data_IF_059478388319
#
_entry.id   IF_059478388319
#
_cell.length_a   1.000
_cell.length_b   1.000
_cell.length_c   1.000
_cell.angle_alpha   90.00
_cell.angle_beta   90.00
_cell.angle_gamma   90.00
#
_symmetry.space_group_name_H-M   'P 1'
#
loop_
_entity.id
_entity.type
_entity.pdbx_description
1 polymer ?
#
# COMPACT_ATOMS: atom_id res chain seq x y z
N UNK A 1 23.72 -28.53 1.85
CA UNK A 1 22.76 -29.28 1.07
C UNK A 1 23.35 -28.85 -0.43
N UNK A 2 23.01 -30.22 -0.86
CA UNK A 2 23.44 -30.26 -2.68
C UNK A 2 22.21 -30.93 -3.08
N UNK A 3 21.84 -29.99 -4.10
CA UNK A 3 20.69 -30.10 -4.96
C UNK A 3 21.00 -30.49 -6.21
N UNK A 4 20.21 -31.78 -7.01
CA UNK A 4 20.58 -32.35 -8.18
C UNK A 4 19.17 -31.25 -9.26
N UNK A 5 20.06 -30.32 -9.99
CA UNK A 5 18.97 -29.47 -10.81
C UNK A 5 18.98 -30.37 -11.97
N UNK A 6 17.94 -30.30 -13.05
CA UNK A 6 17.80 -30.13 -14.62
C UNK A 6 16.47 -28.93 -14.84
N UNK A 7 17.51 -28.06 -15.97
CA UNK A 7 16.38 -27.25 -16.65
C UNK A 7 15.52 -28.04 -18.18
N UNK A 8 14.14 -28.06 -18.07
CA UNK A 8 13.67 -29.02 -18.82
C UNK A 8 13.01 -27.58 -20.09
N UNK A 9 13.84 -26.48 -19.92
CA UNK A 9 13.30 -25.72 -20.99
C UNK A 9 12.08 -24.60 -20.22
N UNK A 10 12.04 -23.15 -21.07
CA UNK A 10 10.93 -22.25 -21.44
C UNK A 10 9.88 -22.28 -21.99
N UNK A 11 8.64 -22.11 -21.98
CA UNK A 11 7.28 -22.17 -22.59
C UNK A 11 6.89 -23.11 -23.05
N UNK A 12 7.05 -24.57 -22.58
CA UNK A 12 6.41 -25.85 -22.11
C UNK A 12 5.25 -26.12 -22.10
N UNK A 13 4.20 -26.40 -22.66
CA UNK A 13 2.68 -27.01 -22.15
C UNK A 13 3.02 -28.11 -20.56
N UNK A 14 1.72 -28.08 -20.00
CA UNK A 14 1.93 -28.63 -18.94
C UNK A 14 2.15 -30.02 -19.46
N UNK A 15 1.45 -30.70 -20.55
CA UNK A 15 1.63 -31.88 -20.98
C UNK A 15 3.21 -32.63 -21.34
N UNK A 16 3.47 -31.18 -21.84
CA UNK A 16 5.23 -31.56 -22.47
C UNK A 16 6.26 -31.81 -21.18
N UNK A 17 5.92 -30.88 -20.00
CA UNK A 17 6.78 -30.95 -18.84
C UNK A 17 6.13 -32.29 -17.79
N UNK A 18 5.51 -32.96 -18.27
CA UNK A 18 5.08 -34.15 -17.59
C UNK A 18 5.68 -35.60 -18.32
N UNK A 19 5.52 -35.42 -19.91
CA UNK A 19 6.15 -36.15 -20.54
C UNK A 19 7.36 -36.25 -20.09
N UNK A 20 8.33 -35.19 -20.23
CA UNK A 20 9.83 -35.05 -19.72
C UNK A 20 9.97 -35.62 -18.20
N UNK A 21 9.40 -35.37 -17.30
CA UNK A 21 9.28 -35.73 -16.06
C UNK A 21 9.29 -37.26 -16.15
N UNK A 22 8.11 -37.85 -16.26
CA UNK A 22 7.40 -39.54 -16.78
C UNK A 22 8.91 -40.20 -17.74
N UNK A 23 9.63 -39.66 -18.49
CA UNK A 23 10.39 -39.87 -19.07
C UNK A 23 11.90 -39.90 -18.30
N UNK A 24 12.08 -39.28 -17.46
CA UNK A 24 12.84 -38.78 -16.40
C UNK A 24 13.36 -39.70 -15.22
N UNK A 25 14.66 -40.36 -15.58
CA UNK A 25 15.26 -41.31 -14.11
C UNK A 25 16.85 -40.59 -13.74
N UNK A 26 16.89 -41.12 -12.53
CA UNK A 26 18.13 -40.13 -12.16
C UNK A 26 19.34 -40.71 -12.59
N UNK A 27 19.30 -42.18 -13.50
CA UNK A 27 20.33 -42.15 -14.52
C UNK A 27 20.42 -42.02 -15.97
N UNK A 28 19.25 -41.38 -16.44
CA UNK A 28 19.56 -41.19 -17.93
C UNK A 28 18.71 -40.06 -17.68
N UNK A 29 19.44 -38.86 -16.58
CA UNK A 29 19.15 -37.20 -17.24
C UNK A 29 21.07 -36.21 -16.69
N UNK A 30 21.39 -35.66 -17.59
CA UNK A 30 21.98 -34.63 -16.91
C UNK A 30 22.27 -34.01 -16.51
N UNK A 31 22.24 -34.14 -14.71
CA UNK A 31 22.01 -33.55 -13.76
C UNK A 31 23.44 -32.56 -13.26
N UNK A 32 22.97 -31.21 -13.16
CA UNK A 32 23.34 -30.18 -12.24
C UNK A 32 23.72 -29.96 -11.40
N UNK A 33 24.94 -29.93 -10.33
CA UNK A 33 25.16 -29.90 -8.72
C UNK A 33 24.72 -28.23 -8.70
N UNK A 34 23.77 -27.98 -7.71
CA UNK A 34 23.44 -26.84 -7.11
C UNK A 34 23.72 -26.86 -6.11
N UNK A 35 24.67 -25.53 -5.04
CA UNK A 35 24.83 -25.33 -4.15
C UNK A 35 24.35 -24.01 -3.50
N UNK A 36 23.15 -24.05 -3.08
CA UNK A 36 22.71 -23.04 -2.42
C UNK A 36 23.30 -22.05 -2.02
N UNK A 37 23.12 -20.40 -2.08
CA UNK A 37 23.93 -19.61 -1.01
C UNK A 37 23.70 -18.97 0.17
N UNK A 38 23.70 -18.48 1.37
CA UNK A 38 23.76 -18.65 2.57
C UNK A 38 22.34 -18.22 2.85
N UNK A 39 21.54 -17.40 1.33
CA UNK A 39 19.91 -17.19 1.75
C UNK A 39 19.26 -17.93 1.09
N UNK A 40 19.46 -19.11 0.51
CA UNK A 40 18.66 -20.38 -0.31
C UNK A 40 18.68 -20.11 -1.36
N UNK A 41 19.08 -18.87 -1.97
CA UNK A 41 19.51 -18.91 -3.68
C UNK A 41 19.84 -20.06 -3.99
N UNK A 42 19.10 -20.71 -5.40
CA UNK A 42 19.56 -21.76 -6.48
C UNK A 42 20.31 -21.97 -7.56
N UNK A 43 19.50 -20.59 -8.56
CA UNK A 43 20.19 -20.67 -9.83
C UNK A 43 20.38 -18.91 -9.88
N UNK A 44 19.35 -18.33 -9.41
CA UNK A 44 19.90 -16.98 -9.48
C UNK A 44 20.22 -16.36 -8.25
N UNK A 45 21.56 -16.61 -7.69
CA UNK A 45 22.10 -15.69 -6.69
C UNK A 45 22.07 -14.59 -6.59
N UNK A 46 21.61 -14.26 -5.78
CA UNK A 46 21.62 -12.20 -5.16
C UNK A 46 23.06 -12.30 -5.17
N UNK A 47 22.97 -10.66 -5.47
CA UNK A 47 24.60 -10.00 -5.45
C UNK A 47 25.06 -10.22 -3.72
N UNK A 48 25.93 -10.47 -3.29
CA UNK A 48 26.79 -10.55 -1.97
C UNK A 48 26.55 -9.44 -1.05
N UNK A 49 26.19 -7.79 -2.07
CA UNK A 49 25.82 -6.56 -1.58
C UNK A 49 24.23 -6.26 -1.50
N UNK A 50 23.72 -7.22 -1.71
CA UNK A 50 21.98 -7.07 -1.77
C UNK A 50 21.45 -6.59 -0.63
N UNK A 51 21.97 -7.18 0.67
CA UNK A 51 21.63 -6.60 2.28
C UNK A 51 22.18 -5.14 2.64
N UNK A 52 22.87 -4.74 1.35
CA UNK A 52 23.45 -3.27 2.48
C UNK A 52 22.88 -2.18 1.20
N UNK A 53 21.71 -2.85 0.21
CA UNK A 53 20.91 -1.89 -0.85
C UNK A 53 20.05 -0.74 -0.12
N UNK A 54 19.59 0.21 0.34
CA UNK A 54 18.24 0.64 0.84
C UNK A 54 17.07 -0.25 0.53
N UNK A 55 16.07 -0.62 0.84
CA UNK A 55 14.61 -0.58 0.86
C UNK A 55 13.70 0.52 0.46
N UNK A 56 12.91 0.37 -0.67
CA UNK A 56 11.92 1.42 -0.40
C UNK A 56 11.38 1.78 0.86
N UNK A 57 10.98 1.03 2.18
CA UNK A 57 10.15 1.16 3.11
C UNK A 57 10.69 -0.23 4.32
N UNK A 58 10.69 -0.59 5.12
CA UNK A 58 10.34 -1.37 6.12
C UNK A 58 9.96 -1.19 7.59
N UNK A 59 8.19 -1.96 7.85
CA UNK A 59 8.07 -1.66 9.01
C UNK A 59 8.30 -2.22 10.32
N UNK A 60 8.95 -3.57 9.66
CA UNK A 60 9.47 -4.74 10.48
C UNK A 60 10.75 -4.39 11.37
N UNK A 61 11.53 -3.79 10.62
CA UNK A 61 12.89 -3.43 10.71
C UNK A 61 13.37 -1.99 10.24
N UNK A 62 13.36 -1.04 11.67
CA UNK A 62 13.77 0.57 11.36
C UNK A 62 15.20 0.77 11.38
N UNK A 63 16.16 -0.69 11.64
CA UNK A 63 17.69 -0.28 11.12
C UNK A 63 18.08 -0.59 10.03
N UNK A 64 17.36 -1.01 9.25
CA UNK A 64 17.74 -1.11 7.47
C UNK A 64 17.32 0.67 6.83
N UNK A 65 18.81 0.34 6.40
CA UNK A 65 18.52 1.84 5.29
C UNK A 65 17.07 1.78 4.65
N UNK A 66 16.66 2.50 4.35
CA UNK A 66 14.77 2.99 3.79
C UNK A 66 15.07 4.41 3.04
N UNK A 67 14.60 4.21 1.91
CA UNK A 67 14.14 5.90 0.91
C UNK A 67 12.75 5.74 2.25
N UNK A 68 12.02 5.46 3.15
CA UNK A 68 10.36 6.11 3.03
C UNK A 68 10.34 5.52 4.60
N UNK A 69 9.98 6.32 5.04
CA UNK A 69 9.66 5.89 6.49
C UNK A 69 8.16 5.30 6.96
N UNK A 70 7.32 5.87 5.90
CA UNK A 70 5.70 5.05 5.92
C UNK A 70 5.40 4.89 4.64
N UNK A 71 4.47 4.04 4.39
CA UNK A 71 3.49 3.17 3.51
C UNK A 71 2.57 2.69 3.69
N UNK A 72 1.66 2.59 2.70
CA UNK A 72 -0.09 2.39 3.39
C UNK A 72 -0.71 1.62 2.33
N UNK A 73 -1.60 0.30 2.97
CA UNK A 73 -2.54 0.32 2.09
C UNK A 73 -3.62 1.12 1.57
N UNK A 74 -4.18 1.00 0.68
CA UNK A 74 -5.40 1.79 0.11
C UNK A 74 -6.38 1.53 1.17
N UNK A 75 -7.26 2.44 0.78
CA UNK A 75 -8.71 2.33 1.50
C UNK A 75 -9.61 0.94 1.27
N UNK A 76 -9.98 0.47 2.54
CA UNK A 76 -10.81 -0.64 2.33
C UNK A 76 -12.36 -0.91 2.63
N UNK A 77 -12.80 -0.44 1.85
CA UNK A 77 -14.45 -0.19 2.41
C UNK A 77 -15.55 -1.54 2.99
N UNK A 78 -14.71 -2.35 1.78
CA UNK A 78 -15.68 -3.90 2.32
C UNK A 78 -17.30 -3.21 1.84
N UNK A 79 -17.48 -2.10 1.14
CA UNK A 79 -18.87 -1.68 0.15
C UNK A 79 -18.61 -0.83 -0.27
N UNK A 80 -18.05 -1.26 -1.23
CA UNK A 80 -17.48 -0.60 -2.77
C UNK A 80 -19.06 0.40 -3.24
N UNK A 81 -20.14 -0.47 -3.55
CA UNK A 81 -20.90 0.10 -4.33
C UNK A 81 -21.66 1.16 -3.43
N UNK A 82 -21.67 1.18 -1.98
CA UNK A 82 -22.21 2.30 -1.29
C UNK A 82 -20.67 3.40 -0.85
N UNK A 83 -19.94 3.23 -1.06
CA UNK A 83 -18.87 3.37 -0.61
C UNK A 83 -18.01 4.79 -1.93
N UNK A 84 -18.46 4.28 -2.88
CA UNK A 84 -17.50 4.95 -4.13
C UNK A 84 -18.76 4.97 -5.46
N UNK A 85 -18.77 6.22 -5.45
CA UNK A 85 -19.89 7.01 -7.22
C UNK A 85 -19.23 7.74 -7.54
N UNK A 86 -19.52 7.77 -9.21
CA UNK A 86 -19.06 8.82 -10.43
C UNK A 86 -19.50 10.21 -9.64
N UNK A 87 -20.77 10.07 -9.52
CA UNK A 87 -21.85 11.21 -8.84
C UNK A 87 -22.01 11.66 -7.72
N UNK A 88 -20.97 12.58 -6.86
CA UNK A 88 -21.62 12.70 -6.02
C UNK A 88 -22.60 13.39 -5.16
N UNK A 89 -23.56 12.95 -5.42
CA UNK A 89 -25.29 13.41 -4.90
C UNK A 89 -25.67 11.67 -4.78
N UNK A 90 -25.27 11.15 -6.03
CA UNK A 90 -25.68 9.53 -5.58
C UNK A 90 -25.05 8.93 -4.29
N UNK A 91 -23.32 9.15 -4.43
CA UNK A 91 -22.82 9.14 -3.02
C UNK A 91 -22.71 9.43 -1.94
N UNK A 92 -23.50 10.66 -1.34
CA UNK A 92 -24.28 11.35 -0.57
C UNK A 92 -25.31 10.12 -0.18
N UNK A 93 -26.70 10.02 -0.96
CA UNK A 93 -27.56 9.47 -0.87
C UNK A 93 -27.78 7.88 -0.27
N UNK A 94 -26.34 7.29 -0.85
CA UNK A 94 -25.79 5.80 -0.90
C UNK A 94 -25.94 5.87 0.76
N UNK A 95 -24.52 6.14 0.89
CA UNK A 95 -24.35 6.89 2.51
C UNK A 95 -24.95 6.92 3.57
N UNK A 96 -26.10 8.19 3.56
CA UNK A 96 -26.93 8.68 4.35
C UNK A 96 -27.90 7.55 4.68
N UNK A 97 -28.83 7.00 3.19
CA UNK A 97 -29.01 5.61 3.47
C UNK A 97 -28.98 4.60 4.22
N UNK A 98 -27.67 4.23 3.66
CA UNK A 98 -26.76 3.18 4.59
C UNK A 98 -26.94 3.42 6.17
N UNK A 99 -26.47 4.54 6.41
CA UNK A 99 -26.10 4.89 8.22
C UNK A 99 -27.68 4.75 8.89
N UNK A 100 -28.48 5.31 8.35
CA UNK A 100 -30.16 4.82 8.65
C UNK A 100 -30.20 3.68 8.85
N UNK A 101 -30.12 3.01 7.56
CA UNK A 101 -30.53 1.57 7.64
C UNK A 101 -30.12 1.04 8.96
N UNK A 102 -28.00 1.01 9.02
CA UNK A 102 -27.34 0.46 10.37
C UNK A 102 -27.96 1.29 10.92
N UNK A 103 -28.28 2.21 11.26
CA UNK A 103 -28.47 2.73 12.71
C UNK A 103 -30.02 2.53 13.36
N UNK A 104 -30.61 1.89 12.54
CA UNK A 104 -31.91 1.30 12.89
C UNK A 104 -32.37 -0.22 13.36
N UNK A 105 -31.21 -0.82 12.29
CA UNK A 105 -30.90 -2.17 13.06
C UNK A 105 -30.24 -3.10 14.21
N UNK A 106 -30.86 -3.48 15.08
CA UNK A 106 -30.45 -3.85 16.18
C UNK A 106 -29.36 -4.84 16.06
N UNK A 107 -29.21 -5.99 14.92
CA UNK A 107 -28.46 -6.78 14.57
C UNK A 107 -27.91 -6.81 13.18
N UNK A 108 -27.40 -7.69 12.81
CA UNK A 108 -26.69 -8.31 11.09
C UNK A 108 -28.59 -8.51 10.81
N UNK A 109 -28.91 -7.76 9.08
CA UNK A 109 -30.16 -8.33 8.40
C UNK A 109 -29.90 -9.87 8.06
N UNK A 110 -30.49 -10.66 8.29
CA UNK A 110 -30.68 -11.89 7.74
C UNK A 110 -30.04 -12.21 6.07
N UNK A 111 -29.03 -13.35 6.05
CA UNK A 111 -28.34 -13.03 4.25
C UNK A 111 -29.57 -13.62 3.27
N UNK A 112 -31.47 -13.89 3.79
CA UNK A 112 -32.10 -14.13 2.87
C UNK A 112 -32.82 -13.15 1.83
N UNK A 113 -32.73 -11.91 2.82
CA UNK A 113 -33.08 -10.72 2.23
C UNK A 113 -32.49 -9.78 0.99
N UNK A 114 -32.62 -9.98 -0.13
CA UNK A 114 -32.00 -9.26 -1.49
C UNK A 114 -31.44 -8.11 -1.07
N UNK A 115 -32.70 -7.43 -0.17
CA UNK A 115 -32.86 -5.90 -0.37
C UNK A 115 -31.89 -5.34 0.90
N UNK A 116 -30.71 -5.39 0.91
CA UNK A 116 -29.68 -5.03 1.58
C UNK A 116 -29.42 -3.53 1.34
N UNK A 117 -29.88 -2.64 2.26
CA UNK A 117 -29.81 -1.25 2.61
C UNK A 117 -28.22 -0.86 2.44
N UNK A 118 -27.40 -1.77 3.65
CA UNK A 118 -25.72 -1.39 3.55
C UNK A 118 -25.35 -2.90 3.65
N UNK A 119 -23.98 -3.15 3.37
CA UNK A 119 -23.39 -4.18 3.61
C UNK A 119 -22.64 -4.08 4.45
N UNK A 120 -22.95 -5.21 5.49
CA UNK A 120 -22.86 -5.77 6.91
C UNK A 120 -21.28 -6.17 7.11
N UNK A 121 -20.74 -5.64 8.20
CA UNK A 121 -19.05 -6.32 8.19
C UNK A 121 -19.19 -6.54 9.77
N UNK A 122 -17.80 -6.85 9.90
CA UNK A 122 -17.58 -7.76 11.45
C UNK A 122 -17.41 -6.04 12.38
N UNK A 123 -16.69 -5.03 11.64
CA UNK A 123 -16.41 -3.36 12.39
C UNK A 123 -18.08 -3.14 12.44
N UNK A 124 -19.17 -3.32 11.63
CA UNK A 124 -20.61 -2.86 12.42
C UNK A 124 -20.88 -3.79 13.12
N UNK A 125 -20.76 -5.37 13.19
CA UNK A 125 -21.37 -6.20 14.34
C UNK A 125 -20.64 -5.14 15.75
N UNK A 126 -19.34 -5.38 15.46
CA UNK A 126 -18.57 -4.61 16.76
C UNK A 126 -19.12 -2.86 17.25
N UNK A 127 -19.75 -2.02 16.72
CA UNK A 127 -20.22 -0.94 16.48
C UNK A 127 -21.28 -0.99 17.28
N UNK A 128 -22.33 -2.09 16.73
CA UNK A 128 -23.55 -2.55 17.62
C UNK A 128 -23.66 -2.94 18.85
N UNK A 129 -22.49 -3.74 19.06
CA UNK A 129 -22.23 -4.40 20.47
C UNK A 129 -21.92 -2.81 21.16
N UNK A 130 -21.42 -1.97 20.75
CA UNK A 130 -20.67 -0.63 21.50
C UNK A 130 -21.86 0.07 21.66
N UNK A 131 -23.11 -0.11 21.12
CA UNK A 131 -24.23 0.98 20.86
C UNK A 131 -23.94 2.12 20.18
N UNK A 132 -22.52 2.21 19.32
CA UNK A 132 -22.33 3.14 18.72
C UNK A 132 -23.78 3.44 16.97
N UNK A 133 -23.98 4.75 17.24
CA UNK A 133 -24.44 5.22 15.57
C UNK A 133 -23.52 5.90 14.89
N UNK A 134 -23.97 5.24 13.53
CA UNK A 134 -22.98 6.51 12.66
C UNK A 134 -23.94 7.72 11.77
N UNK A 135 -22.79 8.48 12.01
CA UNK A 135 -23.15 9.91 11.46
C UNK A 135 -22.46 10.61 10.21
N UNK A 136 -23.22 10.52 9.13
CA UNK A 136 -23.01 11.54 7.88
C UNK A 136 -22.10 12.68 7.72
N UNK A 137 -20.91 12.65 7.18
CA UNK A 137 -20.17 13.94 7.79
C UNK A 137 -19.56 14.35 5.86
N UNK A 138 -20.13 15.85 5.56
CA UNK A 138 -19.80 16.10 3.91
C UNK A 138 -18.60 16.06 3.68
N UNK A 139 -17.71 16.79 4.51
CA UNK A 139 -16.19 16.56 4.29
C UNK A 139 -15.85 15.23 4.84
N UNK A 140 -15.69 14.12 4.83
CA UNK A 140 -16.05 12.87 4.25
C UNK A 140 -16.09 12.51 2.59
N UNK A 141 -16.68 13.19 2.29
CA UNK A 141 -17.05 13.04 0.67
C UNK A 141 -15.05 13.74 0.19
N UNK A 142 -14.86 12.42 -0.49
CA UNK A 142 -13.01 12.65 -0.94
C UNK A 142 -12.90 12.21 -2.40
N UNK A 143 -12.42 12.93 -3.14
CA UNK A 143 -11.72 11.99 -4.54
C UNK A 143 -10.94 10.94 -4.21
N UNK A 144 -11.24 9.32 -4.74
CA UNK A 144 -10.16 8.63 -4.72
C UNK A 144 -9.85 8.21 -6.68
N UNK A 145 -8.63 7.76 -6.31
CA UNK A 145 -8.12 6.59 -7.92
C UNK A 145 -8.67 5.32 -7.10
N UNK A 146 -10.06 4.73 -7.87
CA UNK A 146 -10.26 3.76 -7.60
C UNK A 146 -9.97 2.38 -8.58
N UNK A 147 -9.56 3.06 -9.28
CA UNK A 147 -8.39 1.81 -10.25
C UNK A 147 -7.53 2.89 -11.14
N UNK A 148 -6.69 2.57 -11.36
CA UNK A 148 -5.67 2.82 -12.36
C UNK A 148 -6.62 4.17 -13.16
N UNK A 149 -6.03 5.01 -13.19
CA UNK A 149 -6.92 6.18 -14.48
C UNK A 149 -8.24 6.33 -14.49
N UNK A 150 -8.84 5.78 -13.52
CA UNK A 150 -10.43 6.27 -12.78
C UNK A 150 -10.64 6.59 -11.44
N UNK A 151 -10.83 7.91 -11.50
CA UNK A 151 -11.27 7.88 -10.32
C UNK A 151 -12.68 8.29 -10.45
N UNK A 152 -13.17 8.21 -8.28
CA UNK A 152 -14.50 8.63 -7.99
C UNK A 152 -14.92 9.26 -7.01
N UNK A 153 -15.85 9.83 -6.56
CA UNK A 153 -16.38 10.39 -5.14
C UNK A 153 -15.87 9.21 -4.22
N UNK A 154 -15.51 9.11 -3.10
CA UNK A 154 -15.30 8.12 -1.84
C UNK A 154 -16.00 8.97 -0.62
N UNK A 155 -16.68 7.84 0.41
CA UNK A 155 -16.80 8.34 1.61
C UNK A 155 -15.99 7.65 2.28
N UNK A 156 -14.90 8.36 2.85
CA UNK A 156 -14.10 8.06 3.78
C UNK A 156 -13.95 8.46 4.90
N UNK A 157 -14.58 7.34 5.89
CA UNK A 157 -14.54 7.72 7.19
C UNK A 157 -13.88 6.71 7.74
N UNK A 158 -13.57 6.51 8.99
CA UNK A 158 -13.08 5.26 10.04
C UNK A 158 -14.30 4.78 10.26
N UNK A 159 -15.60 5.18 10.37
CA UNK A 159 -16.46 4.76 10.94
C UNK A 159 -17.45 3.68 9.77
N UNK A 160 -17.04 4.70 8.81
CA UNK A 160 -18.24 3.79 7.50
C UNK A 160 -17.06 2.60 6.62
N UNK A 161 -15.83 2.81 6.69
CA UNK A 161 -15.06 2.14 5.85
C UNK A 161 -14.43 0.95 6.87
N UNK A 162 -14.28 -0.32 6.44
CA UNK A 162 -13.79 -1.39 7.03
C UNK A 162 -11.96 -1.01 7.76
N UNK A 163 -11.51 -0.91 6.93
CA UNK A 163 -10.14 -0.06 6.84
C UNK A 163 -9.47 0.88 6.49
N UNK A 164 -9.04 2.19 6.90
CA UNK A 164 -8.68 3.15 6.59
C UNK A 164 -6.59 3.13 6.53
N UNK A 165 -6.47 2.02 6.47
CA UNK A 165 -5.01 2.10 6.89
C UNK A 165 -4.61 3.47 7.50
N UNK A 166 -3.19 3.62 7.11
CA UNK A 166 -2.60 4.92 7.23
C UNK A 166 -2.81 6.57 6.80
N UNK A 167 -4.01 5.99 5.51
CA UNK A 167 -4.77 7.02 4.53
C UNK A 167 -5.19 8.17 5.82
N UNK A 168 -5.24 8.38 7.00
CA UNK A 168 -5.74 9.60 7.51
C UNK A 168 -4.41 10.07 7.57
N UNK A 169 -3.40 9.41 8.54
CA UNK A 169 -2.05 10.12 8.84
C UNK A 169 -1.45 10.81 6.73
N UNK A 170 -1.78 11.15 5.84
CA UNK A 170 -1.19 10.54 4.59
C UNK A 170 -2.35 11.93 3.79
N UNK A 171 -3.70 11.68 4.16
CA UNK A 171 -4.75 12.45 3.79
C UNK A 171 -5.79 12.91 4.70
N UNK A 172 -5.27 13.99 5.76
CA UNK A 172 -5.91 14.58 7.10
C UNK A 172 -7.41 14.56 6.50
N UNK A 173 -7.59 15.61 5.77
CA UNK A 173 -8.81 16.54 5.59
C UNK A 173 -8.77 17.20 3.90
N UNK A 174 -9.91 17.27 3.77
CA UNK A 174 -9.60 17.87 1.98
C UNK A 174 -8.97 18.82 2.03
N UNK A 175 -8.57 18.93 2.59
CA UNK A 175 -7.42 20.86 2.23
C UNK A 175 -5.98 20.21 2.03
N UNK A 176 -5.81 18.86 2.76
CA UNK A 176 -4.54 18.39 2.98
C UNK A 176 -3.68 17.95 1.34
N UNK A 177 -3.33 18.33 0.55
CA UNK A 177 -2.41 17.71 -0.84
C UNK A 177 -1.32 17.00 -0.35
N UNK A 178 -1.29 15.87 -1.13
CA UNK A 178 -0.42 14.65 -0.92
C UNK A 178 -0.11 14.60 -2.20
N UNK A 179 1.04 13.79 -2.67
CA UNK A 179 1.31 12.89 -3.94
C UNK A 179 1.95 11.67 -3.62
N UNK A 180 2.06 10.68 -4.60
CA UNK A 180 2.37 9.37 -3.98
C UNK A 180 2.45 8.87 -4.85
N UNK A 181 3.25 6.93 -4.79
CA UNK A 181 3.14 6.30 -5.98
C UNK A 181 2.51 4.88 -5.22
N UNK A 182 1.39 4.31 -6.05
CA UNK A 182 1.82 3.01 -5.62
C UNK A 182 2.21 1.69 -6.44
N UNK A 183 2.94 1.17 -5.51
CA UNK A 183 3.80 -0.42 -5.77
C UNK A 183 3.69 -1.14 -6.00
N UNK A 184 3.31 -2.03 -7.33
CA UNK A 184 2.51 -3.29 -6.34
C UNK A 184 3.82 -4.46 -6.80
N UNK A 185 4.14 -5.18 -5.99
CA UNK A 185 5.35 -6.17 -6.04
C UNK A 185 4.65 -7.33 -7.16
N UNK A 186 5.51 -7.52 -7.50
CA UNK A 186 5.14 -8.99 -8.91
C UNK A 186 4.93 -9.83 -8.00
N UNK A 187 3.23 -10.31 -8.35
CA UNK A 187 3.20 -11.69 -8.06
C UNK A 187 3.62 -13.13 -8.63
N UNK A 188 4.53 -13.06 -9.61
CA UNK A 188 5.58 -13.39 -10.74
C UNK A 188 4.14 -14.06 -11.75
N UNK A 189 3.00 -13.32 -12.14
CA UNK A 189 2.53 -13.27 -12.96
C UNK A 189 1.71 -12.05 -14.19
N UNK A 190 2.32 -11.07 -12.80
CA UNK A 190 1.92 -9.90 -13.50
C UNK A 190 3.53 -9.09 -13.83
N UNK A 191 3.88 -7.98 -14.67
CA UNK A 191 4.94 -7.60 -14.45
C UNK A 191 4.86 -6.22 -13.33
N UNK A 192 5.94 -5.53 -12.45
CA UNK A 192 5.98 -4.93 -11.69
C UNK A 192 4.78 -3.44 -12.17
N UNK A 193 4.28 -3.08 -11.40
CA UNK A 193 3.25 -1.74 -11.65
C UNK A 193 3.26 -0.67 -10.33
N UNK A 194 3.79 0.49 -11.67
CA UNK A 194 4.17 1.61 -10.55
C UNK A 194 3.09 2.79 -11.08
N UNK A 195 2.41 3.51 -10.23
CA UNK A 195 1.61 4.71 -10.69
C UNK A 195 1.60 5.04 -9.92
N UNK A 196 1.74 6.80 -9.68
CA UNK A 196 1.75 7.88 -9.36
C UNK A 196 0.26 8.69 -8.94
N UNK A 197 0.43 9.17 -8.09
CA UNK A 197 -1.76 9.67 -7.67
C UNK A 197 -1.53 10.82 -6.67
N UNK A 198 -2.01 11.74 -6.96
CA UNK A 198 -2.46 12.63 -6.00
C UNK A 198 -3.94 12.81 -4.93
N UNK A 199 -4.42 11.47 -5.24
CA UNK A 199 -6.03 11.28 -4.04
C UNK A 199 -5.48 10.08 -3.91
N UNK A 200 -6.76 9.57 -2.72
CA UNK A 200 -7.08 8.54 -1.99
C UNK A 200 -6.80 7.73 -3.23
N UNK A 201 -6.34 6.31 -2.69
CA UNK A 201 -5.95 5.31 -3.23
C UNK A 201 -7.82 4.34 -2.90
N UNK A 202 -7.74 3.38 -3.80
CA UNK A 202 -8.52 2.32 -3.25
C UNK A 202 -6.91 1.12 -2.88
N UNK A 203 -8.10 0.07 -2.19
CA UNK A 203 -7.14 -1.29 -1.28
C UNK A 203 -6.82 -1.92 -2.69
N UNK A 204 -7.58 -2.09 -3.42
CA UNK A 204 -7.67 -2.94 -4.92
C UNK A 204 -7.28 -2.39 -6.00
N UNK A 205 -6.31 -1.14 -6.03
CA UNK A 205 -6.06 -0.07 -7.20
C UNK A 205 -5.97 -0.98 -8.38
N UNK A 206 -4.76 -2.27 -7.84
CA UNK A 206 -4.59 -2.98 -8.89
C UNK A 206 -5.51 -4.26 -8.62
N UNK A 207 -4.71 -4.84 -9.98
CA UNK A 207 -5.33 -6.57 -9.39
C UNK A 207 -5.32 -7.15 -8.01
N UNK A 208 -4.43 -6.80 -7.30
CA UNK A 208 -3.65 -6.97 -5.90
C UNK A 208 -3.36 -5.80 -5.30
N UNK A 209 -3.56 -6.03 -3.61
CA UNK A 209 -3.24 -4.50 -3.21
C UNK A 209 -1.89 -3.94 -3.41
N UNK A 210 -1.73 -3.52 -3.65
CA UNK A 210 -0.55 -2.55 -3.65
C UNK A 210 0.01 -1.55 -2.60
N UNK A 211 1.15 -1.13 -2.09
CA UNK A 211 1.27 -0.36 -1.38
C UNK A 211 2.06 1.11 -1.93
N UNK A 212 1.11 2.16 -1.07
CA UNK A 212 1.16 4.00 -1.71
C UNK A 212 2.40 4.17 -0.85
N UNK A 213 3.33 4.70 -1.48
CA UNK A 213 4.14 5.30 -1.13
C UNK A 213 3.97 6.80 -0.78
N UNK A 214 3.69 7.73 -0.26
CA UNK A 214 3.62 9.23 0.03
C UNK A 214 4.94 9.88 0.10
N UNK A 215 4.49 11.15 -0.81
CA UNK A 215 5.96 12.10 -0.84
C UNK A 215 5.93 12.18 0.91
N UNK A 216 5.07 12.84 1.47
CA UNK A 216 4.63 13.41 3.25
C UNK A 216 3.82 12.45 3.95
N UNK A 217 3.68 12.83 5.04
CA UNK A 217 2.44 12.47 5.87
C UNK A 217 2.22 13.93 6.80
N UNK A 218 1.03 14.04 7.58
CA UNK A 218 0.85 14.85 8.56
C UNK A 218 0.80 14.55 9.54
N UNK A 219 0.94 15.45 10.93
CA UNK A 219 1.03 14.77 12.31
C UNK A 219 -0.19 15.74 12.69
N UNK A 220 -1.12 15.45 13.35
CA UNK A 220 -1.38 16.57 14.39
C UNK A 220 -0.76 16.94 15.27
N UNK A 221 -0.69 18.54 15.82
CA UNK A 221 -0.20 19.39 16.67
C UNK A 221 -0.54 19.04 17.77
N UNK A 222 -2.14 18.86 18.08
CA UNK A 222 -2.26 18.48 19.55
C UNK A 222 -2.94 17.09 18.98
N UNK A 223 -2.73 16.29 20.01
CA UNK A 223 -3.48 14.74 20.19
C UNK A 223 -4.69 15.42 20.52
N UNK A 224 -5.67 14.26 20.23
CA UNK A 224 -7.15 14.87 20.52
C UNK A 224 -7.23 14.34 21.50
N UNK A 225 -8.16 14.90 22.59
CA UNK A 225 -8.28 14.58 23.70
C UNK A 225 -9.59 13.46 23.60
N UNK A 226 -8.96 12.03 24.19
CA UNK A 226 -9.93 11.20 23.81
C UNK A 226 -9.79 10.08 22.50
N UNK A 227 -9.10 10.43 21.82
CA UNK A 227 -9.09 9.44 20.85
C UNK A 227 -8.20 8.61 21.13
N UNK A 228 -7.91 7.00 20.91
CA UNK A 228 -6.82 6.16 20.97
C UNK A 228 -5.83 5.79 20.11
N UNK A 229 -4.98 6.14 20.63
CA UNK A 229 -3.54 6.10 20.10
C UNK A 229 -3.12 5.14 19.22
N UNK A 230 -2.89 5.49 17.93
CA UNK A 230 -2.96 4.27 16.77
C UNK A 230 -1.45 3.29 16.91
N UNK A 231 -0.97 3.69 17.75
CA UNK A 231 0.06 3.29 17.61
C UNK A 231 1.47 3.96 17.42
N UNK A 232 0.96 5.50 16.40
CA UNK A 232 2.35 6.48 16.11
C UNK A 232 3.14 6.58 16.85
N UNK A 233 3.92 5.83 17.26
CA UNK A 233 4.84 6.86 18.48
C UNK A 233 5.28 7.96 18.12
N UNK A 234 4.48 9.29 18.65
CA UNK A 234 5.39 10.43 18.82
C UNK A 234 6.84 10.26 19.03
N UNK A 235 7.55 10.33 17.56
CA UNK A 235 8.81 10.39 18.00
C UNK A 235 9.55 11.45 18.88
N UNK A 236 9.73 11.38 19.25
CA UNK A 236 10.00 12.29 20.66
C UNK A 236 11.58 12.96 19.50
N UNK A 237 12.07 13.92 19.30
CA UNK A 237 12.72 14.34 17.99
C UNK A 237 13.29 15.41 17.28
N UNK A 238 12.12 16.09 16.78
CA UNK A 238 12.19 17.12 16.03
C UNK A 238 12.52 18.29 17.34
N UNK A 239 13.41 19.03 16.82
CA UNK A 239 13.44 20.42 17.54
C UNK A 239 12.30 21.12 16.98
N UNK A 240 11.57 22.42 17.69
CA UNK A 240 10.75 23.55 17.12
C UNK A 240 11.44 23.89 16.47
N UNK A 241 11.00 24.34 15.13
CA UNK A 241 11.58 25.19 13.96
C UNK A 241 11.60 24.97 12.94
N UNK A 242 11.89 24.13 12.50
CA UNK A 242 12.59 22.87 11.22
C UNK A 242 11.43 22.29 10.33
N UNK A 243 10.67 22.29 9.26
CA UNK A 243 10.04 22.10 8.68
C UNK A 243 8.82 21.60 9.05
N UNK A 244 8.07 22.01 7.93
CA UNK A 244 6.80 21.86 7.84
C UNK A 244 5.98 22.37 7.78
N UNK A 245 4.89 22.37 6.88
CA UNK A 245 3.78 23.40 6.31
C UNK A 245 2.83 23.06 7.71
N UNK A 246 2.46 24.45 8.20
CA UNK A 246 0.74 23.76 9.45
C UNK A 246 -0.22 24.17 8.55
N UNK A 247 -0.88 23.26 8.69
CA UNK A 247 -2.18 23.39 7.57
C UNK A 247 -3.15 22.80 8.92
N UNK A 248 -4.87 23.39 9.11
CA UNK A 248 -5.30 22.92 9.38
C UNK A 248 -4.74 22.12 10.98
N UNK A 249 -4.05 22.86 11.84
CA UNK A 249 -3.90 21.81 12.87
C UNK A 249 -3.18 20.60 12.67
N UNK A 250 -2.83 20.51 11.98
CA UNK A 250 -1.78 19.12 11.38
C UNK A 250 0.22 19.82 10.38
N UNK A 251 1.01 19.35 10.91
CA UNK A 251 2.30 19.65 10.53
C UNK A 251 2.45 18.40 9.75
N UNK A 252 3.60 18.92 8.17
CA UNK A 252 3.75 18.44 7.25
C UNK A 252 5.19 17.82 7.67
N UNK A 253 4.95 16.22 7.47
CA UNK A 253 6.62 15.90 7.52
C UNK A 253 7.02 15.36 6.75
N UNK A 254 8.61 15.02 6.69
CA UNK A 254 8.81 14.86 5.51
C UNK A 254 8.63 12.80 5.29
N UNK A 255 8.44 12.25 4.35
CA UNK A 255 8.65 10.96 4.62
C UNK A 255 9.68 10.40 3.82
N UNK A 256 11.01 11.15 3.37
CA UNK A 256 12.18 10.13 2.72
C UNK A 256 12.88 10.78 4.27
N UNK A 257 13.83 9.36 4.33
CA UNK A 257 14.71 9.81 5.08
C UNK A 257 15.74 10.65 5.23
N UNK A 258 16.52 11.45 6.50
CA UNK A 258 17.27 11.94 6.20
C UNK A 258 18.68 10.79 5.90
N UNK A 259 19.30 10.09 6.67
CA UNK A 259 19.93 9.36 5.64
C UNK A 259 20.04 9.28 4.27
N UNK A 260 19.28 8.80 3.33
CA UNK A 260 19.00 8.80 2.17
C UNK A 260 19.23 9.99 1.75
N UNK A 261 18.78 10.63 2.48
CA UNK A 261 19.17 12.25 1.79
C UNK A 261 20.67 12.42 1.88
N UNK A 262 21.08 12.18 3.19
CA UNK A 262 22.94 11.90 3.54
C UNK A 262 23.17 11.48 2.35
N UNK A 263 23.17 10.33 1.76
CA UNK A 263 24.03 9.12 0.98
C UNK A 263 24.35 9.86 -0.52
N UNK A 264 22.57 10.49 -0.59
CA UNK A 264 22.71 11.22 -2.06
C UNK A 264 23.21 12.65 -2.11
N UNK A 265 23.18 13.46 -0.95
CA UNK A 265 24.14 14.41 -1.04
C UNK A 265 25.36 14.45 -0.99
N UNK A 266 26.07 13.53 -0.56
CA UNK A 266 27.44 12.45 -0.43
C UNK A 266 27.69 12.33 -1.62
N UNK A 267 27.02 11.75 -2.68
CA UNK A 267 27.40 11.68 -4.20
C UNK A 267 27.26 12.46 -5.52
N UNK A 268 26.21 12.92 -5.13
CA UNK A 268 25.29 14.15 -5.46
C UNK A 268 25.76 15.64 -5.65
N UNK A 269 26.22 15.84 -4.54
CA UNK A 269 26.29 17.52 -4.27
C UNK A 269 25.22 17.88 -3.06
N UNK A 270 25.39 18.95 -2.40
CA UNK A 270 24.60 19.26 -1.32
C UNK A 270 23.21 19.71 -2.11
N UNK A 271 22.83 20.37 -2.84
CA UNK A 271 21.82 20.62 -3.64
C UNK A 271 20.45 19.77 -3.79
N UNK A 272 20.95 18.22 -3.91
CA UNK A 272 19.90 17.49 -3.59
C UNK A 272 18.89 17.45 -2.79
N UNK A 273 17.37 17.56 -2.73
CA UNK A 273 16.32 17.70 -1.85
C UNK A 273 15.85 15.91 -2.30
N UNK A 274 14.64 16.45 -1.22
CA UNK A 274 13.95 14.73 -0.73
C UNK A 274 12.59 15.00 -1.71
N UNK A 275 12.94 15.87 -2.79
CA UNK A 275 11.85 15.74 -3.89
C UNK A 275 12.26 15.21 -5.07
N UNK A 276 13.43 15.61 -5.12
CA UNK A 276 14.71 15.05 -6.25
C UNK A 276 14.31 13.53 -5.76
N UNK A 277 14.72 12.99 -5.14
CA UNK A 277 15.28 11.66 -4.26
C UNK A 277 13.31 11.12 -4.36
N UNK A 278 12.42 11.50 -4.73
CA UNK A 278 11.12 10.91 -4.58
C UNK A 278 10.82 10.56 -6.18
N UNK A 279 11.39 11.95 -6.52
CA UNK A 279 10.84 11.29 -8.00
C UNK A 279 11.69 10.34 -9.23
N UNK A 280 12.95 10.66 -8.24
CA UNK A 280 13.97 9.95 -9.09
C UNK A 280 13.27 8.26 -9.01
N UNK A 281 13.37 8.03 -7.67
CA UNK A 281 12.61 6.53 -7.20
C UNK A 281 11.55 6.29 -8.18
N UNK A 282 10.46 7.12 -7.92
CA UNK A 282 9.73 7.23 -8.98
C UNK A 282 9.81 6.92 -10.44
N UNK A 283 11.18 7.72 -10.78
CA UNK A 283 11.49 7.20 -12.31
C UNK A 283 12.27 6.08 -12.81
N UNK A 284 12.70 5.48 -11.56
CA UNK A 284 13.54 4.29 -11.84
C UNK A 284 12.77 3.68 -11.47
N UNK A 285 11.62 3.66 -10.56
CA UNK A 285 10.64 2.22 -10.77
C UNK A 285 10.23 1.69 -12.20
N UNK A 286 10.07 2.96 -13.16
CA UNK A 286 10.06 3.00 -14.40
C UNK A 286 10.82 2.88 -15.65
N UNK A 287 12.20 2.12 -15.11
CA UNK A 287 13.26 2.00 -15.84
C UNK A 287 13.21 0.70 -16.59
N UNK A 288 13.01 0.41 -18.08
CA UNK A 288 13.09 -0.77 -18.57
C UNK A 288 14.02 -1.68 -17.94
N UNK A 289 15.55 -1.38 -18.08
CA UNK A 289 16.63 -1.97 -17.17
C UNK A 289 16.48 -2.31 -15.88
N UNK A 290 16.42 -1.49 -15.20
CA UNK A 290 15.75 -1.89 -13.81
C UNK A 290 14.62 -3.13 -13.45
N UNK A 291 13.50 -2.96 -14.19
CA UNK A 291 12.05 -3.52 -14.41
C UNK A 291 12.59 -5.05 -15.06
N UNK A 292 13.45 -5.32 -15.81
CA UNK A 292 14.32 -6.36 -16.23
C UNK A 292 15.08 -6.97 -15.04
N UNK A 293 15.94 -6.45 -14.26
CA UNK A 293 16.61 -7.12 -13.29
C UNK A 293 15.69 -7.60 -12.06
N UNK A 294 14.63 -7.10 -12.08
CA UNK A 294 13.57 -7.46 -11.08
C UNK A 294 13.10 -9.05 -11.52
N UNK A 295 13.19 -9.15 -12.68
CA UNK A 295 12.89 -10.78 -13.12
C UNK A 295 13.81 -11.83 -13.20
N UNK A 296 14.32 -11.19 -12.82
CA UNK A 296 15.67 -12.01 -12.33
C UNK A 296 16.19 -12.02 -10.71
N UNK A 297 15.73 -11.69 -10.22
CA UNK A 297 16.01 -11.48 -8.92
C UNK A 297 14.42 -12.67 -7.77
#
# INVERSE_FOLDING_TARGET
MCIHYRDIGDYLSTDEKLDIVDHSTLDNVEWRIIEPNIYGDWLNQRDEDFETWPVLGDKKNDQNSQFFKTYSLGLATNRDAWAYQSNKEKLRSNVESSMVAFNNLDAAPDDTNNNQAVKWSSKFDQFKRNGKKLTFHESSIRVATYRPFFKQHSYFSYEFNDRCNLLPAIFPTPTHDNVGFVNEASSGKLQPTVLATDKLIDLNFYAYPGQFFPRWTWEPIKAPAGELDFGMGASEGSAPGTEGEILDEYRRVDNITDEILGIYREALGSDVTKDDIFYFVYGQLHDPGYRLSLIHI
#
